data_IF_060945056674
#
_entry.id   IF_060945056674
#
_cell.length_a   1.000
_cell.length_b   1.000
_cell.length_c   1.000
_cell.angle_alpha   90.00
_cell.angle_beta   90.00
_cell.angle_gamma   90.00
#
_symmetry.space_group_name_H-M   'P 1'
#
loop_
_entity.id
_entity.type
_entity.pdbx_description
1 polymer ?
#
# COMPACT_ATOMS: atom_id res chain seq x y z
N UNK A 1 2.36 17.27 13.29
CA UNK A 1 2.67 15.62 13.81
C UNK A 1 1.65 14.91 12.43
N UNK A 2 3.23 14.72 12.07
CA UNK A 2 3.34 13.52 11.09
C UNK A 2 2.48 12.47 10.75
N UNK A 3 1.18 12.53 10.39
CA UNK A 3 0.65 11.06 10.04
C UNK A 3 0.92 10.20 9.44
N UNK A 4 1.39 9.39 9.85
CA UNK A 4 1.82 8.19 9.25
C UNK A 4 1.09 7.33 8.17
N UNK A 5 1.50 7.56 6.77
CA UNK A 5 0.37 7.87 5.50
C UNK A 5 0.58 5.60 4.96
N UNK A 6 -0.63 5.36 4.91
CA UNK A 6 -0.93 4.16 3.83
C UNK A 6 -1.12 4.43 2.70
N UNK A 7 0.04 4.12 1.78
CA UNK A 7 -0.46 4.41 0.24
C UNK A 7 -0.83 3.28 -0.45
N UNK A 8 -1.74 3.11 -0.92
CA UNK A 8 -2.74 2.16 -1.96
C UNK A 8 -2.38 2.43 -3.27
N UNK A 9 -1.51 1.29 -4.40
CA UNK A 9 -0.70 1.36 -5.45
C UNK A 9 -1.93 0.19 -6.19
N UNK A 10 -2.13 0.46 -8.07
CA UNK A 10 -3.22 0.03 -8.58
C UNK A 10 -4.40 -0.29 -7.92
N UNK A 11 -5.17 -1.54 -8.64
CA UNK A 11 -6.49 -1.81 -8.35
C UNK A 11 -6.43 -3.24 -7.85
N UNK A 12 -7.09 -3.50 -7.07
CA UNK A 12 -7.52 -4.96 -6.16
C UNK A 12 -8.33 -5.65 -7.12
N UNK A 13 -8.25 -6.63 -6.87
CA UNK A 13 -8.65 -8.03 -7.45
C UNK A 13 -10.53 -8.06 -6.74
N UNK A 14 -11.37 -9.02 -7.51
CA UNK A 14 -12.51 -9.12 -6.25
C UNK A 14 -11.86 -10.15 -5.26
N UNK A 15 -10.75 -11.42 -5.19
CA UNK A 15 -10.24 -11.64 -4.15
C UNK A 15 -9.36 -10.82 -3.04
N UNK A 16 -8.88 -9.50 -3.74
CA UNK A 16 -8.30 -8.51 -2.62
C UNK A 16 -9.24 -7.37 -2.14
N UNK A 17 -10.55 -7.23 -2.57
CA UNK A 17 -11.63 -6.14 -2.19
C UNK A 17 -11.56 -6.07 -0.99
N UNK A 18 -11.69 -7.06 -0.30
CA UNK A 18 -12.03 -8.05 0.75
C UNK A 18 -11.18 -7.28 2.29
N UNK A 19 -9.82 -7.80 1.51
CA UNK A 19 -8.95 -7.25 2.55
C UNK A 19 -8.27 -5.76 2.49
N UNK A 20 -8.22 -5.44 1.20
CA UNK A 20 -7.91 -3.92 1.13
C UNK A 20 -8.88 -3.01 2.08
N UNK A 21 -10.23 -3.18 1.58
CA UNK A 21 -11.33 -3.14 2.49
C UNK A 21 -11.20 -2.99 4.13
N UNK A 22 -10.53 -4.01 4.50
CA UNK A 22 -9.98 -4.59 6.35
C UNK A 22 -9.32 -3.59 6.23
N UNK A 23 -8.38 -3.57 5.44
CA UNK A 23 -7.33 -2.84 6.04
C UNK A 23 -6.98 -1.13 6.15
N UNK A 24 -8.39 -0.97 5.26
CA UNK A 24 -9.17 0.82 5.29
C UNK A 24 -9.35 1.15 6.55
N UNK A 25 -10.25 -0.09 6.73
CA UNK A 25 -10.59 0.22 8.04
C UNK A 25 -9.68 0.42 9.52
N UNK A 26 -8.97 -0.44 9.39
CA UNK A 26 -7.58 -0.81 10.50
C UNK A 26 -7.07 -0.11 10.33
N UNK A 27 -6.28 0.65 9.77
CA UNK A 27 -5.41 1.96 9.74
C UNK A 27 -5.45 2.52 9.88
N UNK A 28 -6.60 3.46 10.65
CA UNK A 28 -6.72 4.86 11.43
C UNK A 28 -6.81 3.90 12.61
N UNK A 29 -6.98 3.06 13.40
CA UNK A 29 -6.79 2.57 15.06
C UNK A 29 -5.70 2.42 14.60
N UNK A 30 -4.52 2.38 14.01
CA UNK A 30 -3.24 2.41 14.51
C UNK A 30 -2.64 3.89 14.01
N UNK A 31 -2.92 4.58 14.04
CA UNK A 31 -2.63 6.07 13.81
C UNK A 31 -2.29 5.93 12.18
N UNK A 32 -1.89 4.84 11.12
CA UNK A 32 -2.12 5.03 9.99
C UNK A 32 -3.49 5.82 9.18
N UNK A 33 -3.22 7.09 8.18
CA UNK A 33 -4.07 7.40 7.24
C UNK A 33 -4.22 7.19 5.81
N UNK A 34 -5.04 6.29 5.48
CA UNK A 34 -5.13 5.67 3.88
C UNK A 34 -5.24 6.53 2.88
N UNK A 35 -3.91 6.65 1.95
CA UNK A 35 -4.03 7.97 1.00
C UNK A 35 -3.99 6.53 -0.62
N UNK A 36 -4.73 7.55 -1.57
CA UNK A 36 -4.17 7.17 -3.00
C UNK A 36 -3.55 7.86 -3.22
N UNK A 37 -2.96 9.35 -2.78
CA UNK A 37 -1.67 10.15 -3.16
C UNK A 37 -0.29 9.50 -2.94
N UNK A 38 0.63 9.35 -3.02
CA UNK A 38 2.31 9.24 -2.84
C UNK A 38 2.26 10.85 -2.65
N UNK A 39 2.57 11.05 -1.90
CA UNK A 39 3.53 12.18 -1.06
C UNK A 39 4.97 11.66 -0.60
N UNK A 40 5.79 11.74 -0.93
CA UNK A 40 6.98 11.03 -0.34
C UNK A 40 7.54 11.86 1.06
N UNK A 41 7.83 11.31 2.10
CA UNK A 41 8.32 11.87 3.45
C UNK A 41 6.93 11.56 4.52
N UNK A 42 5.44 11.04 4.00
CA UNK A 42 4.53 11.37 4.55
C UNK A 42 3.91 9.52 4.82
N UNK A 43 4.39 8.81 3.46
CA UNK A 43 4.16 6.88 3.28
C UNK A 43 5.19 6.44 4.27
N UNK A 44 4.62 6.13 5.28
CA UNK A 44 5.43 4.70 5.50
C UNK A 44 5.49 2.93 5.33
N UNK A 45 4.58 3.33 4.30
CA UNK A 45 3.67 2.01 3.79
C UNK A 45 2.75 2.03 2.48
N UNK A 46 3.33 1.25 2.03
CA UNK A 46 2.50 0.65 0.99
C UNK A 46 1.52 -0.07 0.84
N UNK A 47 0.86 -0.47 0.15
CA UNK A 47 -0.09 -1.68 0.03
C UNK A 47 -0.05 -1.90 -1.65
N UNK A 48 0.24 -2.95 -2.00
CA UNK A 48 0.11 -2.77 -3.66
C UNK A 48 -0.81 -4.01 -4.07
N UNK A 49 -2.09 -3.78 -5.20
CA UNK A 49 -1.85 -5.30 -5.72
C UNK A 49 -1.15 -6.42 -6.19
N UNK A 50 -1.83 -7.74 -5.91
CA UNK A 50 -0.84 -8.72 -6.45
C UNK A 50 -0.38 -8.71 -7.69
N UNK A 51 -1.03 -8.63 -8.64
CA UNK A 51 -1.31 -7.69 -9.77
C UNK A 51 0.11 -6.84 -10.45
N UNK A 52 0.40 -6.18 -9.54
CA UNK A 52 1.25 -4.81 -9.64
C UNK A 52 2.90 -5.29 -9.07
N UNK A 53 2.85 -6.03 -7.98
CA UNK A 53 3.71 -6.96 -7.26
C UNK A 53 4.29 -7.46 -8.12
N UNK A 54 3.94 -8.60 -8.76
CA UNK A 54 3.89 -9.29 -10.07
C UNK A 54 4.64 -8.73 -10.90
N UNK A 55 4.81 -7.74 -11.32
CA UNK A 55 5.57 -7.33 -12.11
C UNK A 55 4.91 -7.50 -13.41
N UNK A 56 3.34 -7.71 -13.54
CA UNK A 56 3.03 -7.93 -14.56
C UNK A 56 2.52 -6.58 -15.11
N UNK A 57 2.43 -5.67 -14.99
CA UNK A 57 1.66 -4.26 -15.32
C UNK A 57 3.26 -2.95 -14.94
N UNK A 58 3.33 -3.45 -16.61
CA UNK A 58 4.44 -2.40 -17.21
C UNK A 58 3.50 -0.86 -17.64
N UNK A 59 3.52 0.29 -15.98
CA UNK A 59 2.43 1.17 -16.19
C UNK A 59 3.58 1.84 -14.70
N UNK A 60 2.38 2.88 -14.96
CA UNK A 60 2.70 4.26 -13.29
C UNK A 60 2.75 3.19 -12.13
N UNK A 61 2.04 2.05 -11.68
CA UNK A 61 1.98 1.23 -10.46
C UNK A 61 3.36 0.83 -10.12
N UNK A 62 3.94 0.35 -11.34
CA UNK A 62 5.64 -0.15 -11.53
C UNK A 62 6.58 0.50 -11.20
N UNK A 63 6.57 2.16 -11.13
CA UNK A 63 7.40 3.17 -10.96
C UNK A 63 7.02 3.35 -9.62
N UNK A 64 6.07 3.52 -9.22
CA UNK A 64 5.76 3.90 -7.92
C UNK A 64 6.44 2.95 -6.76
N UNK A 65 5.95 1.59 -7.36
CA UNK A 65 7.30 0.49 -6.22
C UNK A 65 8.38 0.96 -6.64
N UNK A 66 8.99 0.87 -7.75
CA UNK A 66 10.45 1.43 -7.88
C UNK A 66 10.99 2.52 -6.72
N UNK A 67 10.04 3.90 -6.74
CA UNK A 67 10.52 4.82 -6.17
C UNK A 67 10.32 4.62 -4.83
N UNK A 68 8.97 3.89 -4.06
CA UNK A 68 9.20 3.40 -2.59
C UNK A 68 10.07 2.48 -2.56
N UNK A 69 10.59 1.21 -3.39
CA UNK A 69 12.03 0.72 -2.91
C UNK A 69 12.92 1.61 -2.61
N UNK A 70 13.70 2.54 -3.82
CA UNK A 70 14.08 3.29 -3.42
C UNK A 70 14.47 4.73 -2.26
N UNK A 71 12.93 4.78 -2.02
CA UNK A 71 12.69 5.35 -0.66
C UNK A 71 13.32 4.23 0.99
N UNK A 72 13.40 3.44 0.75
CA UNK A 72 13.49 2.51 1.86
C UNK A 72 12.36 1.94 2.35
N UNK A 73 10.56 2.35 1.96
CA UNK A 73 9.64 2.38 2.45
C UNK A 73 8.88 0.99 1.93
N UNK A 74 8.84 0.08 3.06
CA UNK A 74 8.22 -1.37 3.00
C UNK A 74 6.90 -0.98 1.81
N UNK A 75 6.46 -2.15 0.56
CA UNK A 75 5.65 -2.19 -0.22
C UNK A 75 5.10 -3.69 -0.28
N UNK A 76 4.13 -3.98 0.17
CA UNK A 76 3.66 -5.13 0.19
C UNK A 76 2.30 -5.24 0.09
N UNK A 77 1.90 -6.67 -0.17
CA UNK A 77 0.26 -7.02 -0.68
C UNK A 77 -1.04 -6.70 0.53
N UNK A 78 -1.66 -6.39 0.91
CA UNK A 78 -2.39 -6.03 1.60
C UNK A 78 -2.98 -7.59 2.51
N UNK A 79 -2.93 -8.50 1.88
CA UNK A 79 -3.17 -9.68 2.92
C UNK A 79 -1.66 -9.52 3.97
N UNK A 80 -0.14 -9.54 3.29
CA UNK A 80 0.99 -9.43 4.25
C UNK A 80 0.88 -8.15 4.81
N UNK A 81 0.26 -7.05 4.60
CA UNK A 81 -0.06 -6.01 5.39
C UNK A 81 -1.06 -6.14 6.45
N UNK A 82 -2.06 -6.87 6.31
CA UNK A 82 -2.90 -7.03 7.68
C UNK A 82 -2.08 -8.31 8.65
N UNK A 83 -1.31 -9.30 8.18
CA UNK A 83 -0.48 -10.44 8.79
C UNK A 83 0.68 -9.56 9.14
N UNK A 84 1.27 -8.50 9.39
CA UNK A 84 2.24 -8.02 9.70
C UNK A 84 1.71 -6.75 10.90
N UNK A 85 0.67 -6.45 10.80
CA UNK A 85 -0.41 -6.17 11.86
C UNK A 85 -0.79 -6.47 13.16
N UNK A 86 -1.54 -7.64 12.39
CA UNK A 86 -1.77 -9.11 13.26
C UNK A 86 -0.90 -9.97 13.42
#
# INVERSE_FOLDING_TARGET
>A
MAHDRLLFIGHPDAGEVAQWSALRDLAPQRGLVPTRKFEPGEVVWAVAAGGVLDNATSGTPARMVDALRAADIPCTTALDAIRHVY
#
